data_IF_164420564165
#
_entry.id   IF_164420564165
#
_cell.length_a   1.000
_cell.length_b   1.000
_cell.length_c   1.000
_cell.angle_alpha   90.00
_cell.angle_beta   90.00
_cell.angle_gamma   90.00
#
_symmetry.space_group_name_H-M   'P 1'
#
loop_
_entity.id
_entity.type
_entity.pdbx_description
1 polymer ?
#
# COMPACT_ATOMS: atom_id res chain seq x y z
N UNK A 1 -12.82 9.04 -3.41
CA UNK A 1 -11.94 8.17 -2.85
C UNK A 1 -12.81 6.85 -2.08
N UNK A 2 -13.46 7.37 -1.37
CA UNK A 2 -14.75 6.62 -0.40
C UNK A 2 -15.28 5.69 -1.23
N UNK A 3 -16.23 5.86 -1.88
CA UNK A 3 -16.83 4.97 -2.78
C UNK A 3 -15.98 3.28 -3.65
N UNK A 4 -14.49 3.64 -3.80
CA UNK A 4 -13.45 3.14 -4.57
C UNK A 4 -13.13 2.07 -2.64
N UNK A 5 -13.16 2.45 -1.90
CA UNK A 5 -12.55 2.38 -0.35
C UNK A 5 -13.91 0.97 -0.31
N UNK A 6 -15.14 1.03 -0.19
CA UNK A 6 -15.99 0.50 -0.35
C UNK A 6 -16.42 -0.74 -1.19
N UNK A 7 -16.00 -0.42 -2.48
CA UNK A 7 -15.87 -1.30 -3.37
C UNK A 7 -15.03 -2.71 -3.48
N UNK A 8 -13.89 -2.27 -3.15
CA UNK A 8 -12.66 -3.23 -2.83
C UNK A 8 -12.90 -3.76 -1.85
N UNK A 9 -14.22 -4.09 -0.87
CA UNK A 9 -14.34 -5.31 0.36
C UNK A 9 -14.46 -6.25 -0.10
N UNK A 10 -15.41 -5.79 -2.27
CA UNK A 10 -15.66 -7.41 -2.30
C UNK A 10 -14.41 -8.16 -2.69
N UNK A 11 -12.83 -7.52 -2.64
CA UNK A 11 -11.64 -8.30 -2.96
C UNK A 11 -11.19 -8.80 -1.93
N UNK A 12 -11.39 -8.32 -0.49
CA UNK A 12 -10.89 -8.78 0.91
C UNK A 12 -11.44 -7.81 2.21
N UNK A 13 -11.49 -7.72 3.12
CA UNK A 13 -12.20 -7.46 4.33
C UNK A 13 -11.51 -7.94 5.70
N UNK A 14 -10.57 -8.76 5.19
CA UNK A 14 -9.53 -9.25 6.78
C UNK A 14 -8.79 -8.09 7.53
N UNK A 15 -8.49 -6.74 6.47
CA UNK A 15 -7.83 -6.03 7.04
C UNK A 15 -7.79 -4.64 6.11
N UNK A 16 -7.83 -3.26 6.10
CA UNK A 16 -7.92 -2.54 5.34
C UNK A 16 -7.25 -1.18 6.45
N UNK A 17 -6.47 -0.02 4.81
CA UNK A 17 -5.39 0.67 5.23
C UNK A 17 -5.64 1.92 4.19
N UNK A 18 -5.01 2.87 4.67
CA UNK A 18 -5.34 4.19 3.80
C UNK A 18 -3.68 4.63 4.25
N UNK A 19 -2.66 5.26 2.95
CA UNK A 19 -2.16 6.26 3.23
C UNK A 19 -2.33 7.75 2.45
N UNK A 20 -1.96 8.44 3.52
CA UNK A 20 -1.98 10.05 2.45
C UNK A 20 -0.75 11.23 2.30
N UNK A 21 -0.67 11.80 1.62
CA UNK A 21 0.62 12.36 1.56
C UNK A 21 -0.24 13.95 1.26
N UNK A 22 0.20 15.00 1.96
CA UNK A 22 0.24 16.42 2.15
C UNK A 22 1.15 16.46 2.23
N UNK A 23 1.76 17.75 0.88
CA UNK A 23 2.78 18.47 0.73
C UNK A 23 3.19 19.52 2.11
N UNK A 24 4.17 19.87 1.81
CA UNK A 24 4.90 20.67 3.12
C UNK A 24 5.49 21.74 1.91
N UNK A 25 4.94 22.98 2.93
CA UNK A 25 5.05 24.35 2.54
C UNK A 25 6.29 24.82 3.24
N UNK A 26 7.19 24.37 4.24
CA UNK A 26 8.17 24.23 4.17
C UNK A 26 9.54 23.61 3.32
N UNK A 27 10.20 24.29 2.89
CA UNK A 27 11.42 23.55 2.10
C UNK A 27 12.68 22.92 2.60
N UNK A 28 12.84 22.89 3.98
CA UNK A 28 13.53 22.14 5.21
C UNK A 28 12.77 20.86 5.83
N UNK A 29 11.61 21.06 5.21
CA UNK A 29 10.89 19.44 5.88
C UNK A 29 11.02 18.51 4.53
N UNK A 30 10.71 17.24 4.80
CA UNK A 30 10.76 16.03 4.10
C UNK A 30 8.67 17.11 2.79
N UNK A 31 9.50 16.56 1.48
CA UNK A 31 8.51 17.17 0.48
C UNK A 31 7.16 16.95 1.00
N UNK A 32 6.25 15.59 1.41
CA UNK A 32 5.26 15.01 1.89
C UNK A 32 5.48 15.00 3.69
N UNK A 33 4.08 15.04 4.41
CA UNK A 33 3.77 14.64 5.57
C UNK A 33 2.73 13.62 5.15
N UNK A 34 3.00 12.59 5.52
CA UNK A 34 2.46 11.16 5.57
C UNK A 34 1.49 10.75 6.44
N UNK A 35 0.50 10.60 6.31
CA UNK A 35 -0.52 9.64 7.45
C UNK A 35 -0.62 8.75 6.65
N UNK A 36 -0.36 7.44 7.77
CA UNK A 36 -0.91 5.46 7.25
C UNK A 36 -1.60 5.08 8.43
N UNK A 37 -3.43 4.64 8.12
CA UNK A 37 -3.60 4.26 9.12
C UNK A 37 -4.22 2.79 8.26
N UNK A 38 -3.76 1.84 9.46
CA UNK A 38 -4.27 0.35 9.95
C UNK A 38 -5.26 -0.02 10.33
N UNK A 39 -6.13 -0.88 9.79
CA UNK A 39 -7.23 -1.84 10.60
C UNK A 39 -7.26 -3.24 10.57
N UNK A 40 -8.04 -4.07 11.24
CA UNK A 40 -8.23 -5.53 11.07
C UNK A 40 -9.67 -5.04 10.64
N UNK A 41 -10.56 -5.40 9.70
CA UNK A 41 -11.60 -5.40 9.44
C UNK A 41 -11.52 -4.77 7.73
N UNK A 42 -12.84 -4.81 7.10
CA UNK A 42 -12.82 -4.18 6.16
C UNK A 42 -12.66 -2.60 5.73
N UNK A 43 -13.00 -1.80 4.66
CA UNK A 43 -12.91 -0.27 4.53
C UNK A 43 -13.96 0.36 5.32
N UNK A 44 -15.03 -0.16 5.42
CA UNK A 44 -15.86 0.23 6.61
C UNK A 44 -15.32 1.16 7.93
N UNK A 45 -14.99 0.07 8.80
CA UNK A 45 -13.96 0.32 9.68
C UNK A 45 -12.94 1.46 10.03
N UNK A 46 -12.79 1.07 8.70
CA UNK A 46 -11.42 2.15 8.83
C UNK A 46 -11.69 3.49 8.24
N UNK A 47 -12.43 3.50 7.30
CA UNK A 47 -13.38 5.26 7.37
C UNK A 47 -14.47 5.69 8.40
N UNK A 48 -14.44 4.76 9.22
CA UNK A 48 -15.65 5.31 10.39
C UNK A 48 -14.27 6.09 11.43
N UNK A 49 -12.98 5.88 11.20
CA UNK A 49 -11.96 6.25 11.91
C UNK A 49 -12.51 8.05 12.06
N UNK A 50 -12.16 8.49 12.89
CA UNK A 50 -12.51 10.39 13.21
C UNK A 50 -10.90 11.17 12.02
N UNK A 51 -9.70 10.03 12.40
CA UNK A 51 -8.82 10.34 11.75
C UNK A 51 -8.57 10.57 10.29
N UNK A 52 -9.21 9.20 10.08
CA UNK A 52 -9.41 9.08 9.09
C UNK A 52 -10.40 9.66 8.31
N UNK A 53 -11.67 9.89 8.76
CA UNK A 53 -12.58 11.21 8.04
C UNK A 53 -12.34 12.28 7.89
N UNK A 54 -11.55 13.01 9.16
CA UNK A 54 -11.08 14.01 9.37
C UNK A 54 -10.33 14.30 7.93
N UNK A 55 -8.99 13.47 7.57
CA UNK A 55 -7.92 13.60 6.30
C UNK A 55 -8.98 13.92 5.02
N UNK A 56 -10.07 12.85 4.48
CA UNK A 56 -10.39 12.61 3.45
C UNK A 56 -11.46 14.19 3.14
N UNK A 57 -12.10 14.34 4.42
CA UNK A 57 -13.25 15.55 3.94
C UNK A 57 -12.25 16.88 4.26
N UNK A 58 -10.91 16.78 4.69
CA UNK A 58 -10.22 17.85 4.48
C UNK A 58 -9.37 18.20 3.07
N UNK A 59 -9.75 16.79 1.98
CA UNK A 59 -9.46 16.86 1.04
C UNK A 59 -8.19 17.48 0.26
N UNK A 60 -6.79 17.68 0.96
CA UNK A 60 -5.89 18.37 0.71
C UNK A 60 -4.25 17.38 0.84
N UNK A 61 -4.59 16.16 0.17
CA UNK A 61 -3.83 15.68 0.23
C UNK A 61 -3.47 14.76 -1.46
N UNK A 62 -1.81 15.45 -1.66
CA UNK A 62 -1.58 14.58 -3.36
C UNK A 62 -1.67 13.66 -3.51
N UNK A 63 -1.40 12.50 -3.20
CA UNK A 63 -1.63 11.32 -3.12
C UNK A 63 -2.28 10.23 -2.50
N UNK A 64 -3.27 9.54 -2.28
CA UNK A 64 -3.79 8.64 -1.17
C UNK A 64 -3.41 7.05 -1.93
N UNK A 65 -2.86 5.87 -1.32
CA UNK A 65 -3.07 4.51 -1.61
C UNK A 65 -3.90 4.15 -0.41
N UNK A 66 -5.09 2.72 -1.23
CA UNK A 66 -5.90 2.85 -0.23
C UNK A 66 -5.65 0.82 -0.46
N UNK A 67 -5.97 0.19 0.37
CA UNK A 67 -6.33 -1.52 -0.01
C UNK A 67 -6.70 -1.67 0.96
N UNK A 68 -8.06 -3.17 0.13
CA UNK A 68 -8.36 -3.79 1.61
C UNK A 68 -7.75 -5.29 1.14
N UNK A 69 -7.62 -6.25 2.28
CA UNK A 69 -6.63 -7.38 2.13
C UNK A 69 -7.39 -8.69 2.37
N UNK A 70 -7.23 -9.47 1.74
CA UNK A 70 -7.71 -10.84 1.56
C UNK A 70 -6.40 -11.43 2.26
N UNK A 71 -5.88 -11.82 3.67
CA UNK A 71 -4.88 -12.41 3.80
C UNK A 71 -4.84 -14.37 3.37
N UNK A 72 -3.47 -14.34 3.04
CA UNK A 72 -2.91 -15.15 1.91
C UNK A 72 -1.50 -15.80 2.92
N UNK A 73 -0.44 -14.96 3.15
CA UNK A 73 0.29 -15.17 3.63
C UNK A 73 0.43 -14.20 5.36
N UNK A 74 0.66 -14.46 6.32
CA UNK A 74 0.85 -13.35 7.79
C UNK A 74 -0.62 -13.54 8.23
N UNK A 75 -0.45 -13.14 9.38
CA UNK A 75 -1.52 -13.11 10.30
C UNK A 75 -2.45 -11.98 10.46
N UNK A 76 -3.65 -11.55 10.02
CA UNK A 76 -4.66 -10.76 10.30
C UNK A 76 -4.70 -9.99 11.45
N UNK A 77 -3.81 -8.87 11.20
CA UNK A 77 -3.76 -7.96 12.12
C UNK A 77 -3.31 -6.53 11.47
N UNK A 78 -3.03 -5.32 12.22
CA UNK A 78 -3.00 -3.79 11.70
C UNK A 78 -1.83 -3.77 11.24
N UNK A 79 -0.89 -4.38 11.63
CA UNK A 79 0.89 -4.08 11.09
C UNK A 79 1.09 -4.99 10.03
N UNK A 80 0.25 -6.12 9.43
CA UNK A 80 -0.17 -6.75 8.40
C UNK A 80 -0.98 -6.21 7.34
N UNK A 81 -1.94 -4.88 7.33
CA UNK A 81 -2.12 -4.60 6.65
C UNK A 81 -1.66 -3.17 5.72
N UNK A 82 -2.07 -3.45 4.29
CA UNK A 82 -1.77 -2.59 3.43
C UNK A 82 -2.00 -0.92 3.83
N UNK A 83 -1.53 -0.07 3.01
CA UNK A 83 -0.35 0.03 2.52
C UNK A 83 1.13 -0.12 3.83
N UNK A 84 2.42 -0.38 3.10
CA UNK A 84 3.50 -0.66 3.94
C UNK A 84 3.92 0.86 3.61
N UNK A 85 5.02 0.87 4.80
CA UNK A 85 6.00 2.07 5.04
C UNK A 85 7.37 1.64 4.93
N UNK A 86 7.92 1.55 4.40
CA UNK A 86 9.49 1.21 4.23
C UNK A 86 10.64 2.25 3.80
N UNK A 87 11.15 2.64 4.46
CA UNK A 87 12.08 3.56 4.22
C UNK A 87 10.68 4.96 3.56
N UNK A 88 11.65 5.01 2.47
CA UNK A 88 11.02 6.25 1.49
C UNK A 88 9.84 5.80 0.69
N UNK A 89 9.74 4.58 0.62
CA UNK A 89 8.60 3.89 -0.28
C UNK A 89 7.02 4.02 0.84
N UNK A 90 6.14 3.81 -0.02
CA UNK A 90 4.70 3.54 0.43
C UNK A 90 3.89 2.79 -0.23
N UNK A 91 3.70 1.76 -0.59
CA UNK A 91 2.84 0.84 -1.58
C UNK A 91 2.15 -0.27 -0.77
N UNK A 92 1.38 -0.64 -1.49
CA UNK A 92 0.19 -1.87 -1.71
C UNK A 92 0.20 -2.87 -2.79
N UNK A 93 0.21 -4.31 -2.76
CA UNK A 93 -0.26 -5.28 -3.07
C UNK A 93 -1.03 -5.87 -3.18
N UNK A 94 -1.22 -6.43 -4.38
CA UNK A 94 -2.28 -7.52 -5.08
C UNK A 94 -1.52 -8.34 -5.68
N UNK A 95 -1.38 -9.72 -4.57
CA UNK A 95 -1.03 -10.86 -5.15
C UNK A 95 -0.22 -11.72 -4.12
N UNK A 96 1.23 -12.66 -4.83
CA UNK A 96 1.95 -13.45 -3.60
C UNK A 96 3.23 -13.27 -4.34
N UNK A 97 4.26 -13.24 -4.11
CA UNK A 97 5.73 -12.96 -4.43
C UNK A 97 6.37 -14.48 -3.54
N UNK A 98 6.54 -15.14 -4.04
CA UNK A 98 7.03 -16.56 -3.58
C UNK A 98 8.43 -16.57 -3.22
N UNK A 99 9.00 -15.66 -3.89
CA UNK A 99 10.67 -15.10 -3.58
C UNK A 99 10.77 -14.41 -1.56
N UNK A 100 9.43 -13.46 -2.04
CA UNK A 100 9.86 -12.90 -0.65
C UNK A 100 9.01 -13.48 0.90
N UNK A 101 8.64 -14.51 0.48
CA UNK A 101 7.85 -15.45 1.59
C UNK A 101 8.76 -15.62 2.83
N UNK A 102 8.16 -15.16 3.86
CA UNK A 102 8.99 -15.28 4.95
C UNK A 102 9.24 -16.92 5.04
N UNK A 103 10.18 -17.01 6.08
CA UNK A 103 10.05 -18.31 6.69
C UNK A 103 8.69 -18.74 7.76
N UNK A 104 8.40 -20.02 7.84
CA UNK A 104 7.32 -20.22 8.83
C UNK A 104 7.54 -19.54 9.76
N UNK A 105 8.60 -19.53 10.85
CA UNK A 105 8.41 -18.82 11.88
C UNK A 105 8.38 -17.39 12.05
N UNK A 106 8.42 -16.68 10.82
CA UNK A 106 8.16 -14.94 10.86
C UNK A 106 6.58 -14.55 10.28
N UNK A 107 6.15 -15.90 9.79
CA UNK A 107 4.62 -15.44 9.15
C UNK A 107 3.60 -14.57 10.37
N UNK A 108 3.87 -14.73 11.42
CA UNK A 108 3.17 -14.00 12.63
C UNK A 108 3.38 -11.96 11.78
N UNK A 109 5.07 -11.91 11.77
CA UNK A 109 5.42 -10.63 12.10
C UNK A 109 5.68 -9.94 10.59
N UNK A 110 5.96 -10.64 9.56
CA UNK A 110 6.10 -9.98 8.35
C UNK A 110 4.83 -10.96 6.99
N UNK A 111 4.85 -10.38 5.97
CA UNK A 111 4.03 -10.83 4.91
C UNK A 111 5.17 -10.38 3.50
N UNK A 112 5.29 -11.16 2.95
CA UNK A 112 5.61 -11.36 1.03
C UNK A 112 5.79 -9.63 0.78
N UNK A 113 4.66 -9.24 0.87
CA UNK A 113 4.48 -7.81 0.15
C UNK A 113 5.68 -6.88 1.00
N UNK A 114 5.59 -6.56 2.39
CA UNK A 114 6.18 -5.92 3.19
C UNK A 114 7.77 -6.31 3.02
N UNK A 115 8.15 -7.48 2.87
CA UNK A 115 10.20 -7.93 2.57
C UNK A 115 10.16 -6.98 1.24
N UNK A 116 9.23 -7.59 0.02
CA UNK A 116 9.13 -6.93 -1.01
C UNK A 116 9.65 -5.07 -0.86
N UNK A 117 8.76 -4.57 -0.24
CA UNK A 117 8.69 -2.57 -0.48
C UNK A 117 10.05 -2.18 0.70
N UNK A 118 10.46 -2.94 1.59
CA UNK A 118 11.91 -3.10 2.55
C UNK A 118 12.74 -3.62 1.19
N UNK A 119 12.99 -4.48 0.47
CA UNK A 119 14.04 -5.02 -0.88
C UNK A 119 13.68 -3.61 -1.45
N UNK A 120 12.85 -3.42 -2.38
CA UNK A 120 12.62 -2.13 -2.95
C UNK A 120 12.95 -0.74 -2.58
N UNK A 121 13.28 -0.35 -1.11
CA UNK A 121 13.39 0.70 -0.61
C UNK A 121 15.09 0.62 -0.70
N UNK A 122 15.45 -0.70 -0.46
CA UNK A 122 16.82 -0.25 -0.28
C UNK A 122 17.92 -1.12 -1.79
N UNK A 123 17.74 -1.61 -2.28
CA UNK A 123 18.57 -1.98 -3.62
C UNK A 123 17.84 -1.69 -4.55
N UNK A 124 16.76 -0.80 -4.95
CA UNK A 124 16.04 -0.25 -6.30
C UNK A 124 14.94 -1.49 -6.64
N UNK A 125 14.51 -0.19 -7.72
CA UNK A 125 13.14 -1.16 -8.38
C UNK A 125 13.39 -2.49 -9.15
N UNK A 126 14.43 -2.34 -10.14
CA UNK A 126 15.24 -3.31 -10.78
C UNK A 126 15.62 -5.03 -10.03
N UNK A 127 16.45 -4.60 -8.97
CA UNK A 127 16.77 -5.89 -7.89
C UNK A 127 15.35 -6.43 -7.42
N UNK A 128 14.17 -5.59 -6.89
CA UNK A 128 13.23 -5.70 -6.45
C UNK A 128 12.24 -6.62 -7.32
N UNK A 129 12.35 -6.37 -8.55
CA UNK A 129 11.70 -7.01 -10.12
C UNK A 129 12.31 -8.14 -10.14
N UNK A 130 13.06 -8.25 -9.98
CA UNK A 130 13.99 -9.61 -10.46
C UNK A 130 13.77 -10.82 -9.61
N UNK A 131 13.68 -10.32 -8.27
CA UNK A 131 12.69 -10.91 -7.32
C UNK A 131 11.53 -11.77 -7.13
N UNK A 132 10.61 -10.57 -7.40
CA UNK A 132 9.38 -10.49 -7.60
C UNK A 132 8.94 -11.66 -9.02
N UNK A 133 9.70 -11.77 -9.77
CA UNK A 133 8.83 -13.01 -11.08
C UNK A 133 8.61 -13.91 -10.58
N UNK A 134 8.63 -14.81 -9.46
CA UNK A 134 8.46 -16.06 -9.27
C UNK A 134 6.96 -15.75 -8.26
N UNK A 135 6.07 -15.10 -9.10
CA UNK A 135 4.77 -14.87 -7.95
C UNK A 135 3.49 -14.05 -9.54
N UNK A 136 2.53 -13.84 -8.75
CA UNK A 136 1.46 -13.06 -9.22
C UNK A 136 1.63 -11.88 -8.23
N UNK A 137 1.58 -10.59 -9.40
CA UNK A 137 1.22 -9.02 -8.88
C UNK A 137 1.35 -8.02 -9.52
N UNK A 138 0.16 -7.69 -8.32
CA UNK A 138 0.04 -5.86 -9.11
C UNK A 138 0.57 -5.17 -7.83
N UNK A 139 0.99 -4.38 -8.25
CA UNK A 139 1.98 -3.10 -7.42
C UNK A 139 1.61 -1.71 -7.31
N UNK A 140 1.82 -1.40 -6.49
CA UNK A 140 1.42 0.14 -6.52
C UNK A 140 1.97 0.78 -5.08
N UNK A 141 2.99 1.75 -5.53
CA UNK A 141 3.87 3.04 -5.07
C UNK A 141 4.40 3.97 -4.98
N UNK A 142 4.49 4.81 -3.86
CA UNK A 142 4.97 5.91 -3.96
C UNK A 142 5.97 6.08 -3.35
N UNK A 143 7.43 6.62 -4.25
CA UNK A 143 8.83 7.10 -3.38
C UNK A 143 8.54 8.37 -3.18
N UNK A 144 9.10 8.89 -2.09
CA UNK A 144 8.63 10.20 -1.07
C UNK A 144 9.97 11.13 -1.85
N UNK A 145 11.41 10.70 -2.43
CA UNK A 145 12.47 11.26 -2.61
C UNK A 145 12.04 11.86 -3.72
N UNK A 146 11.38 11.51 -5.23
CA UNK A 146 11.05 11.90 -6.43
C UNK A 146 9.88 12.20 -6.55
N UNK A 147 8.97 11.67 -5.34
CA UNK A 147 7.71 12.02 -5.24
C UNK A 147 7.19 11.38 -6.88
N UNK A 148 7.35 10.13 -7.15
CA UNK A 148 6.89 9.26 -8.13
C UNK A 148 5.62 8.27 -7.71
N UNK A 149 4.96 8.24 -8.44
CA UNK A 149 3.66 7.01 -8.08
C UNK A 149 3.78 6.40 -9.45
N UNK A 150 4.37 5.03 -9.06
CA UNK A 150 4.88 3.73 -9.72
C UNK A 150 3.37 2.70 -9.62
N UNK A 151 3.66 2.00 -10.70
CA UNK A 151 2.82 0.93 -11.21
C UNK A 151 3.35 0.04 -11.81
N UNK A 152 3.75 -1.44 -11.36
CA UNK A 152 3.66 -2.61 -12.25
C UNK A 152 2.80 -3.65 -12.18
N UNK A 153 3.11 -4.78 -12.83
CA UNK A 153 1.91 -5.87 -13.07
C UNK A 153 2.93 -7.64 -14.06
N UNK A 154 2.61 -8.51 -13.53
CA UNK A 154 2.77 -9.10 -14.82
C UNK A 154 1.29 -9.49 -14.71
N UNK A 155 1.42 -10.87 -15.50
CA UNK A 155 0.60 -10.94 -16.43
C UNK A 155 -0.46 -12.21 -15.73
N UNK A 156 -0.23 -11.79 -14.34
CA UNK A 156 -1.48 -12.97 -13.70
C UNK A 156 -2.15 -12.19 -12.55
N UNK A 157 -1.78 -10.41 -12.46
CA UNK A 157 -2.86 -10.10 -11.93
C UNK A 157 -2.98 -8.64 -12.59
N UNK A 158 -4.36 -8.47 -12.75
CA UNK A 158 -4.91 -6.90 -13.43
C UNK A 158 -4.55 -5.80 -12.90
N UNK A 159 -4.11 -4.89 -13.33
CA UNK A 159 -3.99 -2.97 -13.22
C UNK A 159 -4.75 -2.30 -14.17
N UNK A 160 -5.82 -1.74 -13.53
CA UNK A 160 -6.87 -0.73 -14.41
C UNK A 160 -5.66 0.63 -13.85
N UNK A 161 -5.68 1.33 -14.85
CA UNK A 161 -5.77 3.14 -14.49
C UNK A 161 -6.94 3.75 -15.50
N UNK A 162 -7.37 4.88 -14.41
CA UNK A 162 -7.93 5.73 -15.30
C UNK A 162 -7.34 7.01 -15.08
N UNK A 163 -7.64 7.49 -16.11
CA UNK A 163 -7.02 9.59 -15.88
C UNK A 163 -8.32 10.29 -16.21
N UNK A 164 -8.60 11.65 -15.56
CA UNK A 164 -9.65 12.54 -15.21
C UNK A 164 -9.76 13.19 -16.18
N UNK A 165 -10.04 14.02 -16.78
CA UNK A 165 -9.97 15.38 -17.46
C UNK A 165 -9.98 16.30 -16.80
N UNK A 166 -8.75 16.85 -16.89
CA UNK A 166 -8.50 18.23 -16.16
C UNK A 166 -9.71 19.24 -16.22
#
# INVERSE_FOLDING_TARGET
LTGLAWLSNFRGNHSSGLATGVENDDPNKPRFHVYTNTRVGGSGALLESPNVKERIDGKNFRFAIGHTRFATIGVVNAANAHPYREGHIIGAHNGTMHMFRPAQDMLDKETDSRLFYRHLSKEGVDSAIDKAWHGAYALTWINLQDATLNFIRNKDRPLWMALSKA
#
